data_IF_948127599319
#
_entry.id   IF_948127599319
#
_cell.length_a   1.000
_cell.length_b   1.000
_cell.length_c   1.000
_cell.angle_alpha   90.00
_cell.angle_beta   90.00
_cell.angle_gamma   90.00
#
_symmetry.space_group_name_H-M   'P 1'
#
loop_
_entity.id
_entity.type
_entity.pdbx_description
1 polymer ?
#
# COMPACT_ATOMS: atom_id res chain seq x y z
N UNK A 1 0.73 -18.63 2.06
CA UNK A 1 2.24 -18.33 3.26
C UNK A 1 1.37 -17.11 4.32
N UNK A 2 1.46 -15.54 3.64
CA UNK A 2 1.15 -14.40 4.11
C UNK A 2 -0.30 -14.52 5.37
N UNK A 3 -1.12 -15.74 4.78
CA UNK A 3 -2.35 -16.10 5.56
C UNK A 3 -2.30 -16.52 6.82
N UNK A 4 -1.08 -17.60 7.05
CA UNK A 4 -0.70 -18.18 7.77
C UNK A 4 -0.17 -17.77 9.06
N UNK A 5 0.65 -16.68 8.69
CA UNK A 5 1.22 -15.38 9.49
C UNK A 5 0.19 -14.22 10.29
N UNK A 6 -0.67 -14.28 9.09
CA UNK A 6 -2.16 -13.16 9.96
C UNK A 6 -2.68 -13.14 10.87
N UNK A 7 -3.38 -14.60 10.82
CA UNK A 7 -4.36 -15.32 11.66
C UNK A 7 -3.46 -16.24 12.54
N UNK A 8 -3.76 -15.90 13.69
CA UNK A 8 -3.22 -16.86 15.04
C UNK A 8 -3.39 -18.83 14.64
N UNK A 9 -2.73 -19.19 15.17
CA UNK A 9 -3.10 -20.28 14.48
C UNK A 9 -3.39 -21.23 16.17
N UNK A 10 -4.30 -22.60 16.17
CA UNK A 10 -4.40 -22.66 17.26
C UNK A 10 -3.65 -23.01 18.19
N UNK A 11 -3.41 -22.72 19.47
CA UNK A 11 -2.39 -22.53 20.32
C UNK A 11 -1.54 -21.62 20.43
N UNK A 12 -1.13 -20.62 19.54
CA UNK A 12 0.21 -19.92 19.77
C UNK A 12 -0.83 -18.79 20.56
N UNK A 13 -1.86 -18.43 20.46
CA UNK A 13 -2.62 -17.33 21.25
C UNK A 13 -2.68 -18.32 22.85
N UNK A 14 -2.28 -17.10 24.14
CA UNK A 14 -2.77 -17.88 25.34
C UNK A 14 -4.10 -17.83 25.45
N UNK A 15 -4.79 -18.01 26.48
CA UNK A 15 -6.30 -17.71 26.78
C UNK A 15 -6.34 -16.37 27.50
N UNK A 16 -7.14 -15.44 27.04
CA UNK A 16 -6.58 -13.99 27.14
C UNK A 16 -5.49 -13.26 26.66
N UNK A 17 -4.80 -13.49 25.95
CA UNK A 17 -3.85 -12.85 24.67
C UNK A 17 -4.98 -11.80 23.66
N UNK A 18 -4.61 -10.63 24.27
CA UNK A 18 -5.04 -9.65 22.82
C UNK A 18 -5.15 -9.93 21.86
N UNK A 19 -6.34 -10.46 20.58
CA UNK A 19 -6.46 -10.26 19.27
C UNK A 19 -5.83 -9.20 18.98
N UNK A 20 -5.18 -8.78 17.63
CA UNK A 20 -4.49 -7.74 16.89
C UNK A 20 -5.89 -6.63 16.22
N UNK A 21 -6.22 -5.46 16.50
CA UNK A 21 -7.06 -4.71 15.97
C UNK A 21 -6.77 -4.15 14.45
N UNK A 22 -5.51 -4.44 13.95
CA UNK A 22 -4.97 -4.08 12.79
C UNK A 22 -3.88 -5.03 12.38
N UNK A 23 -3.58 -5.44 11.01
CA UNK A 23 -2.93 -6.24 10.44
C UNK A 23 -2.37 -5.38 9.39
N UNK A 24 -1.10 -5.19 9.42
CA UNK A 24 -0.68 -4.81 7.86
C UNK A 24 0.25 -4.99 7.41
N UNK A 25 0.12 -5.58 6.14
CA UNK A 25 0.74 -6.04 5.35
C UNK A 25 1.70 -4.65 4.29
N UNK A 26 2.73 -5.02 3.49
CA UNK A 26 3.58 -4.47 3.34
C UNK A 26 3.22 -3.86 2.08
N UNK A 27 3.96 -3.24 0.92
CA UNK A 27 3.28 -2.68 -0.20
C UNK A 27 3.38 -3.81 -1.31
N UNK A 28 2.88 -3.74 -1.97
CA UNK A 28 2.70 -5.17 -2.81
C UNK A 28 2.94 -6.00 -2.60
N UNK A 29 2.97 -6.98 -1.76
CA UNK A 29 3.12 -8.16 -0.96
C UNK A 29 3.03 -9.26 -2.16
N UNK A 30 2.43 -9.42 -2.97
CA UNK A 30 1.35 -9.89 -3.95
C UNK A 30 1.22 -8.94 -5.18
N UNK A 31 1.90 -9.49 -6.50
CA UNK A 31 1.23 -8.69 -7.77
C UNK A 31 0.29 -9.10 -8.22
N UNK A 32 -1.41 -8.68 -7.29
CA UNK A 32 -2.19 -8.94 -7.96
C UNK A 32 -3.13 -7.20 -7.80
N UNK A 33 -4.24 -7.56 -9.08
CA UNK A 33 -4.98 -6.05 -8.88
C UNK A 33 -6.29 -6.04 -7.34
N UNK A 34 -6.22 -5.14 -7.12
CA UNK A 34 -7.94 -5.25 -6.02
C UNK A 34 -9.12 -5.61 -6.89
N UNK A 35 -9.11 -5.97 -8.26
CA UNK A 35 -10.41 -6.81 -8.59
C UNK A 35 -10.45 -8.36 -8.93
N UNK A 36 -8.89 -8.90 -8.37
CA UNK A 36 -8.30 -10.43 -8.12
C UNK A 36 -9.29 -10.88 -7.06
N UNK A 37 -9.89 -11.90 -7.41
CA UNK A 37 -11.36 -12.60 -6.60
C UNK A 37 -10.29 -13.23 -5.89
N UNK A 38 -9.01 -13.82 -6.10
CA UNK A 38 -8.02 -14.35 -5.30
C UNK A 38 -8.00 -13.72 -4.29
N UNK A 39 -7.44 -12.29 -4.37
CA UNK A 39 -6.96 -11.42 -3.57
C UNK A 39 -8.13 -10.88 -2.36
N UNK A 40 -8.81 -10.97 -3.50
CA UNK A 40 -10.11 -10.17 -2.99
C UNK A 40 -10.93 -11.10 -1.23
N UNK A 41 -10.73 -12.65 -2.03
CA UNK A 41 -10.82 -13.65 -1.30
C UNK A 41 -9.97 -13.36 0.19
N UNK A 42 -8.75 -13.78 -0.08
CA UNK A 42 -7.93 -14.08 0.81
C UNK A 42 -7.83 -12.84 1.85
N UNK A 43 -8.23 -11.70 1.50
CA UNK A 43 -7.91 -10.63 2.32
C UNK A 43 -9.17 -10.37 3.72
N UNK A 44 -10.35 -10.81 2.95
CA UNK A 44 -11.67 -10.85 3.59
C UNK A 44 -11.80 -11.95 4.59
N UNK A 45 -11.33 -12.98 4.17
CA UNK A 45 -11.32 -14.13 4.91
C UNK A 45 -10.20 -13.93 6.22
N UNK A 46 -8.84 -13.13 6.24
CA UNK A 46 -8.48 -12.53 7.10
C UNK A 46 -9.16 -11.72 8.11
N UNK A 47 -9.67 -10.74 7.63
CA UNK A 47 -9.90 -9.84 8.52
C UNK A 47 -11.02 -10.51 9.49
N UNK A 48 -12.02 -11.45 8.59
CA UNK A 48 -13.01 -12.57 8.98
C UNK A 48 -12.58 -13.22 10.19
N UNK A 49 -11.59 -13.33 10.22
CA UNK A 49 -11.01 -14.81 10.52
C UNK A 49 -9.90 -14.77 12.12
N UNK A 50 -9.65 -13.19 11.68
CA UNK A 50 -8.26 -12.69 12.57
C UNK A 50 -9.84 -11.61 13.57
N UNK A 51 -10.89 -11.28 13.04
CA UNK A 51 -11.60 -10.07 13.52
C UNK A 51 -11.39 -8.83 13.42
N UNK A 52 -9.69 -8.56 12.60
CA UNK A 52 -9.23 -7.80 12.95
C UNK A 52 -9.19 -6.70 11.61
N UNK A 53 -9.13 -5.35 11.41
CA UNK A 53 -8.57 -4.70 10.02
C UNK A 53 -7.56 -5.11 9.42
N UNK A 54 -7.61 -5.13 8.03
CA UNK A 54 -6.15 -5.81 7.48
C UNK A 54 -5.83 -4.54 6.59
N UNK A 55 -4.71 -3.84 6.55
CA UNK A 55 -4.25 -2.92 5.28
C UNK A 55 -3.19 -3.42 4.50
N UNK A 56 -3.47 -3.89 3.12
CA UNK A 56 -2.44 -4.26 2.38
C UNK A 56 -2.52 -3.25 1.10
N UNK A 57 -1.30 -3.46 1.06
CA UNK A 57 -0.90 -2.82 -0.22
C UNK A 57 -1.07 -3.76 -1.53
N UNK A 58 -2.04 -3.12 -2.80
CA UNK A 58 -2.30 -3.45 -3.92
C UNK A 58 -2.39 -3.05 -4.92
N UNK A 59 -2.63 -3.50 -6.35
CA UNK A 59 -2.86 -2.75 -7.39
C UNK A 59 -3.97 -2.15 -7.74
N UNK A 60 -4.44 -1.21 -7.47
CA UNK A 60 -5.25 -0.31 -7.65
C UNK A 60 -5.81 -0.16 -8.94
N UNK A 61 -6.96 -0.54 -9.08
CA UNK A 61 -7.59 -0.12 -10.84
C UNK A 61 -8.46 1.03 -10.91
N UNK A 62 -8.04 2.04 -11.82
CA UNK A 62 -9.35 3.35 -12.29
C UNK A 62 -9.99 2.90 -13.05
N UNK A 63 -11.16 3.37 -12.49
CA UNK A 63 -12.47 3.71 -13.23
C UNK A 63 -12.87 4.38 -13.74
N UNK A 64 -13.83 4.24 -14.66
CA UNK A 64 -14.38 4.77 -15.50
C UNK A 64 -13.41 5.63 -16.77
N UNK A 65 -13.51 6.65 -17.04
CA UNK A 65 -12.69 7.18 -18.52
C UNK A 65 -11.19 6.98 -18.01
N UNK A 66 -10.62 6.84 -16.88
CA UNK A 66 -9.32 6.67 -16.71
C UNK A 66 -9.23 4.74 -16.67
N UNK A 67 -10.13 4.20 -17.43
CA UNK A 67 -9.93 2.68 -17.12
C UNK A 67 -8.69 2.29 -17.93
N UNK A 68 -8.11 1.09 -17.19
CA UNK A 68 -6.75 1.02 -17.11
C UNK A 68 -6.00 1.19 -17.17
N UNK A 69 -6.20 2.18 -16.04
CA UNK A 69 -4.75 2.93 -15.66
C UNK A 69 -4.62 2.26 -13.77
N UNK A 70 -3.14 2.40 -13.73
CA UNK A 70 -2.87 1.43 -12.21
C UNK A 70 -2.29 2.32 -11.23
N UNK A 71 -2.84 2.38 -10.00
CA UNK A 71 -2.29 2.83 -8.67
C UNK A 71 -1.18 1.77 -8.11
N UNK A 72 -0.43 2.58 -7.63
CA UNK A 72 0.15 1.82 -6.30
C UNK A 72 -1.03 2.24 -5.23
N UNK A 73 -1.93 1.25 -4.57
CA UNK A 73 -2.68 1.30 -3.21
C UNK A 73 -2.36 0.57 -1.88
N UNK A 74 -3.22 1.38 -1.04
CA UNK A 74 -3.07 0.49 -0.08
C UNK A 74 -4.75 0.45 0.25
N UNK A 75 -4.96 -0.48 0.59
CA UNK A 75 -6.64 -0.64 0.48
C UNK A 75 -6.53 -1.63 2.06
N UNK A 76 -7.81 -0.90 2.50
CA UNK A 76 -8.49 -1.12 3.98
C UNK A 76 -9.68 -1.96 4.04
N UNK A 77 -9.52 -3.13 4.82
CA UNK A 77 -10.32 -3.98 4.76
C UNK A 77 -10.99 -4.35 6.15
N UNK A 78 -12.53 -4.19 6.55
CA UNK A 78 -13.05 -4.45 7.57
C UNK A 78 -13.15 -5.66 8.32
N UNK A 79 -13.29 -6.08 9.56
CA UNK A 79 -13.31 -7.40 10.75
C UNK A 79 -14.73 -7.57 9.71
N UNK A 80 -16.12 -7.16 9.12
CA UNK A 80 -16.86 -8.29 8.48
C UNK A 80 -16.53 -8.53 7.30
N UNK A 81 -15.13 -8.56 6.45
CA UNK A 81 -14.21 -8.43 4.93
C UNK A 81 -14.75 -7.73 3.82
N UNK A 82 -15.23 -6.48 4.33
CA UNK A 82 -15.27 -5.35 3.36
C UNK A 82 -14.61 -4.69 3.13
N UNK A 83 -14.19 -4.33 1.98
CA UNK A 83 -13.04 -3.51 1.76
C UNK A 83 -14.01 -2.27 1.43
N UNK A 84 -13.13 -1.25 2.62
CA UNK A 84 -13.66 0.10 2.97
C UNK A 84 -13.11 1.39 2.73
N UNK A 85 -11.81 1.33 2.72
CA UNK A 85 -11.58 2.74 2.34
C UNK A 85 -9.77 2.00 1.30
N UNK A 86 -9.65 3.06 0.49
CA UNK A 86 -8.29 2.82 -0.53
C UNK A 86 -7.54 4.42 -0.16
N UNK A 87 -6.36 4.03 -0.32
CA UNK A 87 -5.66 5.39 -0.15
C UNK A 87 -4.48 4.97 -1.95
N UNK A 88 -4.26 6.16 -2.40
CA UNK A 88 -3.48 5.54 -3.75
C UNK A 88 -1.68 6.57 -3.74
N UNK A 89 -1.24 6.13 -3.95
CA UNK A 89 -0.09 6.65 -4.17
C UNK A 89 0.48 7.87 -4.79
N UNK A 90 0.47 8.87 -4.16
CA UNK A 90 0.57 10.77 -5.00
C UNK A 90 2.15 10.28 -5.26
N UNK A 91 3.44 10.15 -4.53
CA UNK A 91 4.84 10.10 -4.93
C UNK A 91 5.34 9.94 -5.88
N UNK A 92 4.51 9.12 -7.12
CA UNK A 92 5.65 8.06 -7.62
C UNK A 92 6.99 8.24 -7.56
N UNK A 93 7.97 7.30 -7.82
CA UNK A 93 9.41 6.74 -7.57
C UNK A 93 9.57 7.17 -9.28
N UNK A 94 10.40 8.20 -9.87
CA UNK A 94 10.83 8.38 -10.80
C UNK A 94 11.54 7.37 -11.37
N UNK A 95 11.53 6.81 -13.08
CA UNK A 95 12.38 5.55 -13.61
C UNK A 95 12.07 4.44 -12.68
N UNK A 96 11.10 4.32 -11.62
CA UNK A 96 10.70 3.16 -11.21
C UNK A 96 9.30 2.86 -11.34
N UNK A 97 8.35 4.05 -10.75
CA UNK A 97 6.82 3.59 -10.97
C UNK A 97 6.59 4.63 -12.50
N UNK A 98 7.17 5.64 -12.67
CA UNK A 98 6.92 6.16 -14.25
C UNK A 98 8.11 6.88 -14.59
N UNK A 99 8.30 7.00 -15.86
CA UNK A 99 8.83 7.48 -16.85
C UNK A 99 8.48 9.13 -16.81
N UNK A 100 9.48 9.72 -16.26
CA UNK A 100 9.70 11.48 -16.35
C UNK A 100 9.55 11.84 -18.49
N UNK A 101 8.87 12.67 -18.50
CA UNK A 101 9.03 13.19 -19.73
C UNK A 101 9.04 12.15 -20.91
N UNK A 102 7.96 11.16 -20.41
CA UNK A 102 7.81 9.92 -21.67
C UNK A 102 8.09 10.41 -23.31
N UNK A 103 7.40 11.09 -23.69
CA UNK A 103 6.76 11.91 -24.82
C UNK A 103 8.64 12.19 -25.54
N UNK A 104 9.44 12.61 -24.33
CA UNK A 104 10.88 13.18 -24.71
C UNK A 104 11.61 11.89 -25.33
N UNK A 105 11.78 10.82 -24.18
CA UNK A 105 12.28 9.81 -24.81
C UNK A 105 11.67 8.98 -25.45
N UNK A 106 10.81 8.99 -25.93
CA UNK A 106 9.50 8.28 -26.92
C UNK A 106 9.98 8.60 -28.27
N UNK A 107 10.60 10.03 -28.43
CA UNK A 107 10.99 10.83 -29.72
C UNK A 107 12.46 10.52 -29.89
N UNK A 108 13.45 9.93 -28.54
CA UNK A 108 14.37 9.73 -28.75
C UNK A 108 14.64 8.19 -29.19
N UNK A 109 14.01 7.32 -29.37
CA UNK A 109 13.90 6.14 -29.78
C UNK A 109 14.13 5.50 -28.55
N UNK A 110 14.16 5.49 -27.39
CA UNK A 110 14.09 4.88 -26.21
C UNK A 110 12.91 4.06 -25.71
N UNK A 111 12.61 4.14 -26.67
CA UNK A 111 11.22 3.10 -25.99
C UNK A 111 11.12 1.81 -25.23
N UNK A 112 12.43 1.12 -25.17
CA UNK A 112 12.95 0.16 -24.00
C UNK A 112 12.65 0.77 -23.06
N UNK A 113 12.97 1.71 -22.18
CA UNK A 113 13.43 2.25 -20.91
C UNK A 113 11.76 2.39 -20.33
N UNK A 114 11.19 2.89 -21.82
CA UNK A 114 9.38 3.07 -21.28
C UNK A 114 8.81 2.10 -20.65
N UNK A 115 9.09 0.96 -21.87
CA UNK A 115 8.15 -0.41 -21.41
C UNK A 115 8.79 -1.27 -20.31
N UNK A 116 9.86 -0.97 -19.40
CA UNK A 116 10.03 -1.48 -18.10
C UNK A 116 9.95 -0.62 -17.17
N UNK A 117 9.46 0.43 -16.90
CA UNK A 117 8.76 0.93 -16.07
C UNK A 117 7.38 0.58 -15.91
N UNK A 118 7.05 0.53 -14.62
CA UNK A 118 5.53 0.97 -14.32
C UNK A 118 4.72 1.94 -15.07
N UNK A 119 3.75 1.33 -15.36
CA UNK A 119 3.22 2.99 -15.85
C UNK A 119 2.45 3.13 -14.56
N UNK A 120 2.51 3.47 -13.76
CA UNK A 120 1.12 4.23 -12.28
C UNK A 120 1.06 5.15 -12.71
N UNK A 121 -0.01 5.55 -11.78
CA UNK A 121 -0.79 7.52 -12.28
C UNK A 121 -0.72 7.51 -10.84
N UNK A 122 -0.52 8.70 -10.36
CA UNK A 122 -0.49 9.33 -9.31
C UNK A 122 -1.63 9.53 -8.63
N UNK A 123 -2.20 9.09 -7.10
CA UNK A 123 -3.28 9.79 -6.55
C UNK A 123 -3.54 11.17 -6.20
N UNK A 124 -4.49 11.29 -6.21
CA UNK A 124 -5.14 12.86 -5.59
C UNK A 124 -5.39 13.48 -4.66
N UNK A 125 -5.71 12.28 -3.70
CA UNK A 125 -6.19 12.63 -2.20
C UNK A 125 -5.31 12.22 -1.09
N UNK A 126 -5.14 13.05 -0.09
CA UNK A 126 -4.78 12.43 1.21
C UNK A 126 -5.84 11.81 2.06
N UNK A 127 -6.42 10.48 1.51
CA UNK A 127 -7.21 10.13 2.89
C UNK A 127 -7.13 9.36 3.63
N UNK A 128 -7.85 9.44 4.95
CA UNK A 128 -7.13 8.95 6.34
C UNK A 128 -8.33 8.13 6.36
N UNK A 129 -7.75 6.59 6.61
CA UNK A 129 -8.59 5.28 6.72
C UNK A 129 -9.25 5.04 8.32
N UNK A 130 -10.59 4.59 8.29
CA UNK A 130 -11.17 4.57 9.63
C UNK A 130 -10.65 3.39 9.98
N UNK A 131 -9.96 2.80 11.50
CA UNK A 131 -10.19 1.67 11.98
C UNK A 131 -10.68 1.88 13.48
N UNK A 132 -11.83 1.15 13.51
CA UNK A 132 -12.37 1.26 14.65
C UNK A 132 -13.26 2.88 14.59
N UNK A 133 -12.54 3.50 16.30
CA UNK A 133 -12.92 4.59 16.56
C UNK A 133 -11.57 5.77 16.14
N UNK A 134 -10.73 4.87 15.25
CA UNK A 134 -8.88 5.72 14.99
C UNK A 134 -9.25 6.01 13.84
N UNK A 135 -8.19 6.80 13.17
CA UNK A 135 -8.04 7.17 11.57
C UNK A 135 -6.55 6.90 11.68
N UNK A 136 -6.42 6.28 10.58
CA UNK A 136 -4.98 6.28 10.32
C UNK A 136 -4.86 6.67 8.86
N UNK A 137 -3.50 7.48 8.87
CA UNK A 137 -2.78 8.00 7.40
C UNK A 137 -1.45 7.06 6.89
N UNK A 138 -2.10 6.80 6.57
CA UNK A 138 -0.92 6.05 4.96
C UNK A 138 -0.51 6.25 4.31
N UNK A 139 0.72 5.93 4.32
CA UNK A 139 1.45 6.48 2.57
C UNK A 139 2.31 5.46 2.12
N UNK A 140 2.96 5.83 1.28
CA UNK A 140 3.66 4.24 0.57
C UNK A 140 5.06 4.49 0.32
N UNK A 141 5.99 4.03 0.47
CA UNK A 141 7.15 3.53 0.67
C UNK A 141 8.04 5.53 0.04
N UNK A 142 8.48 5.38 -0.84
CA UNK A 142 9.24 6.86 -1.07
C UNK A 142 8.87 8.07 -0.27
N UNK A 143 7.35 8.21 -0.12
CA UNK A 143 6.54 9.58 0.12
C UNK A 143 6.97 9.75 1.58
N UNK A 144 7.40 8.63 2.14
CA UNK A 144 8.47 8.85 4.01
C UNK A 144 9.47 10.37 3.30
N UNK A 145 9.96 10.34 1.70
CA UNK A 145 10.99 11.09 1.90
C UNK A 145 10.18 13.02 2.01
N UNK A 146 9.15 12.69 1.88
CA UNK A 146 8.11 14.02 2.04
C UNK A 146 7.39 14.43 3.07
N UNK A 147 8.45 14.39 4.46
CA UNK A 147 7.46 14.92 5.45
C UNK A 147 6.47 16.10 5.72
N UNK A 148 6.47 17.09 4.87
CA UNK A 148 5.13 18.61 4.70
C UNK A 148 3.91 17.64 4.11
N UNK A 149 4.15 16.71 3.46
CA UNK A 149 3.15 15.92 2.94
C UNK A 149 2.32 14.82 3.71
N UNK A 150 3.40 14.01 4.37
CA UNK A 150 2.91 12.64 5.39
C UNK A 150 2.49 13.68 7.22
N UNK A 151 2.71 15.00 7.19
CA UNK A 151 2.02 16.37 8.06
C UNK A 151 0.75 16.08 8.08
N UNK A 152 0.09 16.04 6.15
CA UNK A 152 -0.77 16.46 6.08
C UNK A 152 -1.87 15.32 6.62
N UNK A 153 -1.62 13.98 6.54
CA UNK A 153 -2.41 13.00 6.88
C UNK A 153 -2.82 13.40 8.40
N UNK A 154 -1.95 13.88 9.63
CA UNK A 154 -2.28 14.37 10.57
C UNK A 154 -3.20 15.70 11.09
N UNK A 155 -2.98 16.60 10.09
CA UNK A 155 -3.70 17.88 9.82
C UNK A 155 -5.10 17.30 9.28
N UNK A 156 -5.17 15.94 8.87
CA UNK A 156 -6.69 15.45 8.24
C UNK A 156 -6.98 14.69 9.58
N UNK A 157 -6.49 14.81 10.65
CA UNK A 157 -6.99 13.96 11.59
C UNK A 157 -6.32 12.42 12.21
N UNK A 158 -5.26 12.09 11.01
CA UNK A 158 -5.08 10.93 11.28
C UNK A 158 -4.29 10.82 12.53
N UNK A 159 -4.59 9.61 13.66
CA UNK A 159 -3.94 9.81 14.83
C UNK A 159 -3.17 8.56 15.35
N UNK A 160 -3.09 7.47 13.97
CA UNK A 160 -1.58 6.57 13.32
C UNK A 160 -0.89 7.26 12.12
N UNK A 161 0.11 7.36 12.01
CA UNK A 161 1.12 7.34 10.58
C UNK A 161 1.58 5.96 10.74
N UNK A 162 1.50 5.48 9.52
CA UNK A 162 1.76 3.96 8.88
C UNK A 162 2.78 4.02 7.41
N UNK A 163 3.48 3.83 7.38
CA UNK A 163 3.99 3.76 6.16
C UNK A 163 4.34 2.09 5.46
N UNK A 164 3.89 1.96 4.16
CA UNK A 164 3.92 0.35 3.95
C UNK A 164 5.22 0.76 2.97
N UNK A 165 6.21 -0.71 2.96
CA UNK A 165 7.20 -0.39 1.90
C UNK A 165 7.61 -1.96 1.43
N UNK A 166 8.20 -1.67 0.15
CA UNK A 166 8.87 -2.78 -0.51
C UNK A 166 10.34 -3.05 -0.57
N UNK A 167 11.05 -2.42 0.50
CA UNK A 167 12.72 -2.55 0.52
C UNK A 167 13.37 -3.57 -0.33
N UNK A 168 12.97 -4.74 -0.90
CA UNK A 168 13.16 -5.14 -1.34
C UNK A 168 13.72 -5.69 -2.88
N UNK A 169 13.21 -4.58 -3.24
CA UNK A 169 13.85 -3.53 -4.53
C UNK A 169 15.32 -3.06 -4.66
N UNK A 170 15.79 -2.66 -3.64
CA UNK A 170 17.17 -2.32 -3.22
C UNK A 170 18.09 -3.14 -3.13
N UNK A 171 17.61 -4.65 -2.97
CA UNK A 171 18.49 -6.11 -2.64
C UNK A 171 19.51 -5.67 -1.36
N UNK A 172 20.80 -6.32 -1.48
CA UNK A 172 21.64 -6.23 -0.56
C UNK A 172 22.49 -4.28 -0.64
N UNK A 173 21.90 -3.70 -1.04
CA UNK A 173 22.54 -2.65 -0.85
C UNK A 173 22.15 -1.58 0.53
N UNK A 174 22.83 -0.51 0.98
CA UNK A 174 22.57 0.33 2.00
C UNK A 174 21.22 1.09 1.74
N UNK A 175 20.47 1.02 0.97
CA UNK A 175 19.07 1.60 0.71
C UNK A 175 17.96 1.72 1.82
N UNK A 176 17.49 0.19 1.99
CA UNK A 176 16.92 0.03 2.93
C UNK A 176 16.82 0.78 4.43
N UNK A 177 18.08 0.51 4.83
CA UNK A 177 18.95 1.73 5.61
C UNK A 177 18.45 2.87 5.92
N UNK A 178 18.89 3.39 4.52
CA UNK A 178 18.55 4.85 4.35
C UNK A 178 16.75 5.02 4.47
N UNK A 179 16.45 4.33 3.78
CA UNK A 179 15.07 4.56 3.78
C UNK A 179 13.93 4.83 5.31
N UNK A 180 14.30 4.02 5.80
CA UNK A 180 14.35 3.20 7.31
C UNK A 180 14.46 4.30 7.88
N UNK A 181 15.58 5.24 8.14
CA UNK A 181 16.24 6.71 8.64
C UNK A 181 15.24 7.83 8.34
N UNK A 182 14.94 8.00 6.89
CA UNK A 182 13.80 8.82 6.33
C UNK A 182 12.31 8.89 7.00
N UNK A 183 12.31 7.59 7.02
CA UNK A 183 10.57 7.48 7.50
C UNK A 183 10.54 7.54 9.41
N UNK A 184 11.89 7.97 9.92
CA UNK A 184 11.75 8.40 10.96
C UNK A 184 11.62 9.79 11.41
#
# INVERSE_FOLDING_TARGET
ELKKISVPQPGELMPGDPLPDLIIWPESPAPFFENDVRLHQTLSSIAQESHAYVLAGTLGVARGSEAGQVYNSAQLVAPNGDWVARYDKIHLVPFGEYVPLENFFALLHMKKLVREVGNFVPGTERMVLPVHSYKLGTFICYESSYPDEVREFAANGAQLLVNISNDGWFGDSPAPWQHLRMAR
#
